data_IF_006980347051
#
_entry.id   IF_006980347051
#
_cell.length_a   1.000
_cell.length_b   1.000
_cell.length_c   1.000
_cell.angle_alpha   90.00
_cell.angle_beta   90.00
_cell.angle_gamma   90.00
#
_symmetry.space_group_name_H-M   'P 1'
#
loop_
_entity.id
_entity.type
_entity.pdbx_description
1 polymer ?
#
# COMPACT_ATOMS: atom_id res chain seq x y z
N UNK A 1 28.62 12.64 26.65
CA UNK A 1 29.71 13.28 25.33
C UNK A 1 29.31 14.19 24.73
N UNK A 2 29.98 15.19 24.22
CA UNK A 2 29.63 16.07 23.27
C UNK A 2 30.22 15.81 22.56
N UNK A 3 29.29 15.18 21.29
CA UNK A 3 29.56 14.77 19.97
C UNK A 3 29.63 15.86 18.42
N UNK A 4 28.51 17.22 19.38
CA UNK A 4 28.45 18.39 18.45
C UNK A 4 29.89 18.31 17.04
N UNK A 5 31.06 18.28 17.38
CA UNK A 5 32.14 18.12 16.81
C UNK A 5 33.06 16.93 16.09
N UNK A 6 31.67 16.00 15.87
CA UNK A 6 32.56 14.64 15.45
C UNK A 6 31.49 14.49 14.02
N UNK A 7 32.31 14.53 12.71
CA UNK A 7 31.67 14.43 11.65
C UNK A 7 31.60 12.47 11.60
N UNK A 8 29.74 12.25 11.54
CA UNK A 8 29.47 11.05 11.17
C UNK A 8 28.86 11.17 9.84
N UNK A 9 29.57 11.60 8.63
CA UNK A 9 29.00 11.71 7.60
C UNK A 9 29.96 10.27 7.01
N UNK A 10 29.19 10.20 6.03
CA UNK A 10 29.99 9.09 4.99
C UNK A 10 31.17 9.64 4.49
N UNK A 11 32.39 9.17 4.55
CA UNK A 11 34.04 9.80 4.45
C UNK A 11 34.80 8.64 3.49
N UNK A 12 35.59 9.85 2.83
CA UNK A 12 36.02 8.61 1.96
C UNK A 12 37.20 7.52 2.66
N UNK A 13 37.86 6.65 2.17
CA UNK A 13 38.03 5.43 2.58
C UNK A 13 39.66 5.96 2.96
N UNK A 14 40.82 6.77 2.16
CA UNK A 14 41.64 7.61 2.87
C UNK A 14 41.95 7.90 3.95
N UNK A 15 40.81 9.20 3.91
CA UNK A 15 40.51 9.47 5.30
C UNK A 15 40.35 8.74 6.62
N UNK A 16 38.98 7.49 6.74
CA UNK A 16 39.03 6.63 7.03
C UNK A 16 40.14 5.69 7.78
N UNK A 17 41.05 5.90 6.87
CA UNK A 17 42.55 4.93 6.84
C UNK A 17 43.53 5.88 7.65
N UNK A 18 43.63 7.23 7.50
CA UNK A 18 44.36 8.32 8.03
C UNK A 18 43.90 8.10 9.77
N UNK A 19 42.55 8.05 9.78
CA UNK A 19 41.86 8.34 11.62
C UNK A 19 42.49 6.88 12.07
N UNK A 20 42.30 5.89 11.71
CA UNK A 20 42.98 4.33 12.30
C UNK A 20 44.23 3.79 11.80
N UNK A 21 45.24 4.62 11.74
CA UNK A 21 46.92 4.00 11.28
C UNK A 21 47.19 3.55 12.74
N UNK A 22 46.40 4.08 13.84
CA UNK A 22 47.10 3.48 15.21
C UNK A 22 46.53 2.04 15.00
N UNK A 23 45.53 1.50 14.41
CA UNK A 23 44.75 -0.16 14.87
C UNK A 23 44.14 -0.27 13.11
N UNK A 24 45.45 -0.92 12.99
CA UNK A 24 44.72 -1.42 11.15
C UNK A 24 43.81 -2.76 11.50
N UNK A 25 44.02 -3.17 12.70
CA UNK A 25 43.00 -4.60 12.90
C UNK A 25 41.85 -4.16 12.81
N UNK A 26 41.06 -3.17 13.40
CA UNK A 26 39.91 -2.22 13.21
C UNK A 26 39.44 -2.11 11.63
N UNK A 27 40.60 -1.41 10.65
CA UNK A 27 40.10 -1.53 9.14
C UNK A 27 39.54 -2.77 8.45
N UNK A 28 40.50 -3.43 8.63
CA UNK A 28 40.46 -5.05 8.00
C UNK A 28 39.51 -5.97 9.02
N UNK A 29 38.95 -5.97 10.26
CA UNK A 29 37.99 -6.37 10.28
C UNK A 29 36.73 -5.81 10.06
N UNK A 30 36.80 -4.34 9.26
CA UNK A 30 35.20 -4.00 8.91
C UNK A 30 35.16 -4.92 7.73
N UNK A 31 36.05 -5.16 6.53
CA UNK A 31 36.15 -5.54 5.65
C UNK A 31 36.08 -7.11 5.75
N UNK A 32 36.51 -8.06 6.66
CA UNK A 32 36.01 -9.44 6.97
C UNK A 32 34.85 -9.61 7.38
N UNK A 33 34.09 -8.63 7.83
CA UNK A 33 32.24 -8.63 8.32
C UNK A 33 31.60 -8.55 6.78
N UNK A 34 32.08 -7.56 6.27
CA UNK A 34 31.34 -7.43 4.76
C UNK A 34 31.54 -8.61 3.79
N UNK A 35 33.02 -9.23 3.63
CA UNK A 35 33.35 -10.25 2.84
C UNK A 35 32.57 -11.85 3.24
N UNK A 36 31.85 -11.37 4.80
CA UNK A 36 30.97 -12.54 4.74
C UNK A 36 29.68 -12.22 4.85
N UNK A 37 29.45 -11.57 4.45
CA UNK A 37 27.65 -11.31 4.61
C UNK A 37 27.57 -11.46 3.11
N UNK A 38 26.60 -12.12 3.02
CA UNK A 38 25.86 -12.62 1.45
C UNK A 38 24.52 -13.20 1.66
N UNK A 39 23.77 -12.43 1.51
CA UNK A 39 22.38 -11.98 2.18
C UNK A 39 21.56 -11.84 0.37
N UNK A 40 20.57 -12.90 -0.07
CA UNK A 40 19.86 -12.90 -1.31
C UNK A 40 18.49 -12.45 -0.71
N UNK A 41 18.03 -11.57 -1.16
CA UNK A 41 16.72 -10.81 -1.08
C UNK A 41 15.56 -11.49 -2.61
N UNK A 42 14.61 -12.48 -2.56
CA UNK A 42 14.28 -12.72 -3.47
C UNK A 42 13.11 -11.85 -3.78
N UNK A 43 12.91 -10.92 -4.73
CA UNK A 43 11.59 -9.74 -4.78
C UNK A 43 10.91 -10.25 -6.00
N UNK A 44 9.64 -9.80 -5.96
CA UNK A 44 8.68 -9.67 -6.73
C UNK A 44 8.38 -11.30 -7.19
N UNK A 45 8.36 -12.44 -6.10
CA UNK A 45 7.72 -13.74 -5.85
C UNK A 45 6.29 -13.33 -4.98
N UNK A 46 5.59 -13.97 -5.31
CA UNK A 46 4.13 -13.19 -4.46
C UNK A 46 3.80 -14.55 -3.78
N UNK A 47 3.22 -14.70 -2.67
CA UNK A 47 3.00 -15.52 -2.10
C UNK A 47 1.26 -15.14 -1.16
N UNK A 48 0.41 -15.87 -1.55
CA UNK A 48 -1.05 -16.11 -0.78
C UNK A 48 -0.98 -15.94 0.22
N UNK A 49 -2.34 -16.31 0.57
CA UNK A 49 -3.04 -16.69 2.41
C UNK A 49 -3.22 -18.57 1.84
N UNK A 50 -3.28 -18.75 2.41
CA UNK A 50 -3.64 -20.48 2.50
C UNK A 50 -4.70 -20.45 2.21
N UNK A 51 -5.64 -21.20 1.08
CA UNK A 51 -6.84 -21.13 1.02
C UNK A 51 -7.89 -22.07 2.03
N UNK A 52 -7.14 -22.55 2.97
CA UNK A 52 -7.56 -23.75 3.78
C UNK A 52 -8.32 -22.81 4.82
N UNK A 53 -7.70 -21.77 5.28
CA UNK A 53 -8.18 -20.79 6.23
C UNK A 53 -9.47 -20.52 5.77
N UNK A 54 -10.01 -20.47 4.64
CA UNK A 54 -11.58 -19.95 4.07
C UNK A 54 -12.46 -21.32 3.57
N UNK A 55 -11.51 -22.31 4.32
CA UNK A 55 -13.06 -23.51 4.20
C UNK A 55 -12.59 -24.63 2.53
N UNK A 56 -11.47 -24.09 2.07
CA UNK A 56 -10.79 -24.86 0.88
C UNK A 56 -10.56 -26.33 1.66
N UNK A 57 -10.63 -27.29 1.18
CA UNK A 57 -10.43 -28.66 1.71
C UNK A 57 -8.83 -28.92 1.26
N UNK A 58 -8.43 -29.55 2.17
CA UNK A 58 -6.91 -29.81 1.65
C UNK A 58 -6.93 -31.08 0.73
N UNK A 59 -7.44 -31.44 0.12
CA UNK A 59 -7.06 -32.51 -0.86
C UNK A 59 -7.68 -31.95 -2.03
N UNK A 60 -8.16 -30.28 -2.20
CA UNK A 60 -8.62 -29.79 -3.54
C UNK A 60 -7.64 -28.53 -3.13
N UNK A 61 -7.00 -28.17 -4.85
CA UNK A 61 -6.27 -27.28 -5.41
C UNK A 61 -7.26 -25.72 -5.24
N UNK A 62 -6.92 -24.71 -4.73
CA UNK A 62 -7.18 -23.45 -5.34
C UNK A 62 -8.31 -23.14 -6.70
N UNK A 63 -7.14 -23.70 -7.65
CA UNK A 63 -7.58 -23.78 -8.92
C UNK A 63 -8.83 -24.08 -9.17
N UNK A 64 -8.78 -25.41 -8.58
CA UNK A 64 -9.79 -26.34 -8.75
C UNK A 64 -11.29 -25.94 -7.92
N UNK A 65 -10.62 -25.49 -6.59
CA UNK A 65 -11.59 -25.19 -5.91
C UNK A 65 -13.07 -23.44 -6.45
N UNK A 66 -12.14 -22.78 -6.66
CA UNK A 66 -12.25 -21.31 -7.22
C UNK A 66 -13.14 -21.69 -8.64
N UNK A 67 -12.74 -23.09 -10.05
CA UNK A 67 -13.58 -23.20 -10.81
C UNK A 67 -14.61 -23.82 -10.65
N UNK A 68 -14.98 -24.92 -9.50
CA UNK A 68 -15.99 -24.79 -8.99
C UNK A 68 -17.02 -24.12 -8.03
N UNK A 69 -16.18 -23.17 -7.64
CA UNK A 69 -17.29 -22.29 -6.66
C UNK A 69 -18.52 -21.03 -8.27
N UNK A 70 -17.38 -20.67 -9.36
CA UNK A 70 -17.47 -19.74 -10.22
C UNK A 70 -18.60 -20.71 -11.15
N UNK A 71 -18.56 -22.11 -11.35
CA UNK A 71 -20.05 -23.33 -11.91
C UNK A 71 -20.67 -23.24 -11.01
N UNK A 72 -21.10 -22.87 -9.91
CA UNK A 72 -21.86 -23.45 -8.82
C UNK A 72 -23.13 -22.04 -8.79
N UNK A 73 -22.26 -21.05 -8.79
CA UNK A 73 -22.72 -19.48 -8.50
C UNK A 73 -22.98 -19.24 -10.07
N UNK A 74 -22.66 -19.34 -11.34
CA UNK A 74 -23.02 -19.03 -12.53
C UNK A 74 -24.74 -18.82 -12.89
N UNK A 75 -24.85 -19.92 -12.38
CA UNK A 75 -26.69 -20.56 -12.70
C UNK A 75 -27.69 -19.60 -11.57
N UNK A 76 -26.90 -19.01 -10.62
CA UNK A 76 -27.48 -18.02 -9.36
C UNK A 76 -27.84 -17.24 -10.00
N UNK A 77 -26.30 -16.41 -10.55
CA UNK A 77 -26.23 -15.28 -11.23
C UNK A 77 -27.01 -15.04 -12.33
N UNK A 78 -27.18 -15.98 -13.43
CA UNK A 78 -27.75 -15.59 -14.87
C UNK A 78 -28.40 -16.76 -15.15
N UNK A 79 -29.61 -16.28 -15.28
CA UNK A 79 -30.73 -17.31 -15.80
C UNK A 79 -30.50 -18.04 -17.52
N UNK A 80 -29.77 -17.68 -17.76
CA UNK A 80 -29.45 -18.60 -19.32
C UNK A 80 -27.57 -18.00 -19.50
N UNK A 81 -27.23 -19.13 -19.19
CA UNK A 81 -25.91 -19.02 -19.48
C UNK A 81 -25.12 -19.83 -20.84
N UNK A 82 -24.64 -18.41 -21.73
CA UNK A 82 -24.74 -19.03 -23.30
C UNK A 82 -23.16 -19.45 -23.85
N UNK A 83 -23.00 -20.21 -24.43
CA UNK A 83 -21.81 -20.54 -24.63
C UNK A 83 -20.69 -20.03 -25.05
N UNK A 84 -20.73 -18.36 -25.47
CA UNK A 84 -20.09 -17.76 -25.23
C UNK A 84 -19.38 -16.86 -23.96
N UNK A 85 -20.42 -16.86 -23.22
CA UNK A 85 -20.24 -16.78 -21.78
C UNK A 85 -19.20 -17.68 -20.59
N UNK A 86 -19.88 -18.94 -21.08
CA UNK A 86 -18.67 -20.60 -20.92
C UNK A 86 -17.36 -20.31 -21.05
N UNK A 87 -17.27 -20.07 -22.62
CA UNK A 87 -16.02 -19.46 -23.33
C UNK A 87 -15.38 -18.58 -22.15
N UNK A 88 -15.51 -17.60 -21.89
CA UNK A 88 -15.34 -16.71 -21.10
C UNK A 88 -14.49 -16.92 -20.10
N UNK A 89 -15.59 -17.82 -19.29
CA UNK A 89 -15.56 -17.69 -17.87
C UNK A 89 -14.03 -18.46 -18.02
N UNK A 90 -13.86 -19.66 -19.08
CA UNK A 90 -13.22 -20.48 -19.13
C UNK A 90 -11.55 -19.60 -19.46
N UNK A 91 -11.51 -19.20 -20.34
CA UNK A 91 -10.38 -18.21 -20.77
C UNK A 91 -10.13 -17.70 -19.42
N UNK A 92 -10.66 -16.82 -18.45
CA UNK A 92 -10.55 -16.18 -17.54
C UNK A 92 -10.06 -17.18 -16.57
N UNK A 93 -10.28 -18.48 -16.08
CA UNK A 93 -10.20 -19.25 -14.92
C UNK A 93 -9.09 -19.70 -15.55
N UNK A 94 -8.37 -19.77 -17.00
CA UNK A 94 -7.20 -20.10 -16.98
C UNK A 94 -6.05 -19.20 -16.85
N UNK A 95 -6.37 -17.83 -17.22
CA UNK A 95 -5.40 -17.01 -16.66
C UNK A 95 -5.27 -17.21 -15.66
N UNK A 96 -6.29 -16.75 -14.75
CA UNK A 96 -6.00 -17.10 -13.34
C UNK A 96 -5.40 -18.14 -12.44
N UNK A 97 -5.60 -19.11 -12.92
CA UNK A 97 -4.97 -20.72 -12.66
C UNK A 97 -3.26 -20.24 -13.50
N UNK A 98 -2.99 -19.89 -14.75
CA UNK A 98 -1.32 -19.46 -15.38
C UNK A 98 -0.90 -18.72 -14.45
N UNK A 99 -1.77 -17.80 -13.81
CA UNK A 99 -0.62 -16.74 -12.95
C UNK A 99 -0.60 -17.24 -11.20
N UNK A 100 -1.12 -18.26 -11.00
CA UNK A 100 -1.58 -18.54 -9.60
C UNK A 100 -2.00 -17.80 -8.56
N UNK A 101 -2.75 -16.67 -9.28
CA UNK A 101 -3.77 -16.09 -8.72
C UNK A 101 -5.16 -16.29 -7.74
N UNK A 102 -5.70 -17.49 -8.04
CA UNK A 102 -6.20 -18.71 -7.72
C UNK A 102 -6.58 -18.08 -6.27
N UNK A 103 -5.56 -18.17 -5.16
CA UNK A 103 -5.76 -18.12 -3.44
C UNK A 103 -6.16 -16.51 -3.37
N UNK A 104 -6.00 -15.65 -4.11
CA UNK A 104 -6.03 -14.29 -4.36
C UNK A 104 -7.34 -13.85 -4.45
N UNK A 105 -7.94 -14.32 -5.53
CA UNK A 105 -9.77 -14.44 -6.20
C UNK A 105 -10.63 -14.88 -4.80
N UNK A 106 -10.12 -15.74 -4.45
CA UNK A 106 -10.83 -16.50 -3.41
C UNK A 106 -11.22 -15.99 -1.59
N UNK A 107 -9.75 -15.53 -1.58
CA UNK A 107 -9.63 -14.61 -0.64
C UNK A 107 -10.48 -13.20 -0.60
N UNK A 108 -10.47 -12.46 -1.48
CA UNK A 108 -10.85 -11.40 -2.01
C UNK A 108 -12.54 -11.79 -1.92
N UNK A 109 -12.92 -12.59 -2.54
CA UNK A 109 -14.33 -13.18 -2.51
C UNK A 109 -14.95 -13.53 -1.07
N UNK A 110 -13.95 -14.32 -0.40
CA UNK A 110 -14.31 -14.56 0.85
C UNK A 110 -14.44 -13.35 1.82
N UNK A 111 -13.77 -12.01 2.07
CA UNK A 111 -14.02 -10.97 2.97
C UNK A 111 -15.35 -10.27 2.24
N UNK A 112 -15.58 -10.33 0.92
CA UNK A 112 -16.59 -9.60 0.77
C UNK A 112 -17.76 -10.09 0.60
N UNK A 113 -17.96 -11.39 0.59
CA UNK A 113 -18.91 -12.48 0.91
C UNK A 113 -19.35 -11.63 2.72
N UNK A 114 -18.36 -11.82 3.51
CA UNK A 114 -18.68 -11.42 5.11
C UNK A 114 -19.28 -10.48 5.06
N UNK A 115 -18.49 -9.34 4.02
CA UNK A 115 -19.29 -7.72 4.01
C UNK A 115 -21.03 -8.03 3.85
N UNK A 116 -21.35 -8.47 3.05
CA UNK A 116 -22.50 -8.87 2.38
C UNK A 116 -23.36 -9.64 3.41
N UNK A 117 -23.37 -10.20 4.10
CA UNK A 117 -23.90 -11.27 4.28
C UNK A 117 -24.57 -10.46 6.25
N UNK A 118 -23.37 -9.74 6.19
CA UNK A 118 -23.74 -8.50 7.38
C UNK A 118 -24.04 -7.14 7.28
N UNK A 119 -24.28 -6.80 6.34
CA UNK A 119 -25.12 -6.18 5.17
C UNK A 119 -24.11 -5.02 5.52
N UNK A 120 -23.05 -4.89 5.36
CA UNK A 120 -21.30 -3.73 5.49
C UNK A 120 -21.64 -3.32 3.46
N UNK A 121 -22.08 -2.01 3.48
CA UNK A 121 -22.15 -1.66 1.98
C UNK A 121 -20.84 -1.68 1.46
N UNK A 122 -21.17 -2.18 0.48
CA UNK A 122 -19.36 -2.41 -0.02
C UNK A 122 -19.33 -1.96 -1.97
N UNK A 123 -18.46 -1.88 -2.34
CA UNK A 123 -18.45 -1.76 -4.15
C UNK A 123 -17.06 -1.76 -4.43
N UNK A 124 -16.47 -1.86 -5.57
CA UNK A 124 -15.26 -2.33 -6.21
C UNK A 124 -15.16 -2.08 -7.37
N UNK A 125 -13.65 -1.56 -7.21
CA UNK A 125 -13.50 -0.39 -8.52
C UNK A 125 -12.62 -0.70 -8.82
N UNK A 126 -11.90 0.55 -10.03
CA UNK A 126 -10.87 -0.55 -10.95
C UNK A 126 -11.35 -1.29 -11.93
N UNK A 127 -10.34 -1.75 -12.73
CA UNK A 127 -10.36 -2.44 -13.86
C UNK A 127 -10.91 -4.15 -13.38
N UNK A 128 -11.45 -4.54 -12.01
CA UNK A 128 -11.75 -6.24 -11.66
C UNK A 128 -12.80 -6.09 -12.05
N UNK A 129 -13.83 -4.86 -12.51
CA UNK A 129 -15.39 -5.23 -12.99
C UNK A 129 -14.89 -5.54 -14.49
N UNK A 130 -14.16 -5.67 -14.94
CA UNK A 130 -14.06 -6.41 -16.42
C UNK A 130 -14.02 -8.11 -16.42
N UNK A 131 -14.25 -8.76 -15.11
CA UNK A 131 -13.56 -9.83 -15.01
C UNK A 131 -15.27 -10.71 -14.50
N UNK A 132 -15.51 -11.41 -15.40
CA UNK A 132 -17.15 -12.12 -15.73
C UNK A 132 -16.79 -13.16 -14.05
N UNK A 133 -15.61 -13.69 -13.91
CA UNK A 133 -14.80 -14.78 -12.51
C UNK A 133 -15.21 -13.61 -11.50
N UNK A 134 -14.96 -12.77 -11.44
CA UNK A 134 -15.10 -11.42 -10.60
C UNK A 134 -16.57 -11.29 -10.22
N UNK A 135 -17.59 -10.98 -11.35
CA UNK A 135 -18.94 -10.79 -11.07
C UNK A 135 -19.78 -12.02 -10.63
N UNK A 136 -19.23 -13.10 -11.28
CA UNK A 136 -20.18 -14.36 -10.50
C UNK A 136 -19.86 -14.54 -9.11
N UNK A 137 -18.25 -14.58 -8.42
CA UNK A 137 -18.15 -14.32 -6.99
C UNK A 137 -18.76 -13.12 -6.27
N UNK A 138 -19.69 -12.58 -6.56
CA UNK A 138 -19.77 -11.34 -6.24
C UNK A 138 -18.72 -10.28 -5.51
N UNK A 139 -17.53 -10.31 -6.38
CA UNK A 139 -16.69 -9.48 -5.55
C UNK A 139 -16.46 -7.56 -6.47
N UNK A 140 -17.49 -7.99 -8.00
CA UNK A 140 -17.99 -6.53 -8.36
C UNK A 140 -19.37 -6.83 -8.75
N UNK A 141 -20.08 -5.42 -8.45
CA UNK A 141 -21.41 -5.88 -9.03
C UNK A 141 -22.00 -5.35 -10.35
N UNK A 142 -20.77 -5.09 -11.39
CA UNK A 142 -21.36 -4.23 -12.85
C UNK A 142 -21.41 -5.84 -13.41
N UNK A 143 -21.56 -6.16 -14.19
CA UNK A 143 -22.09 -7.25 -15.36
C UNK A 143 -21.09 -6.78 -16.27
N UNK A 144 -20.08 -7.30 -16.63
CA UNK A 144 -18.76 -6.99 -17.77
C UNK A 144 -19.21 -7.74 -19.01
N UNK A 145 -20.22 -8.70 -19.15
CA UNK A 145 -21.19 -9.28 -20.71
C UNK A 145 -22.03 -7.79 -20.87
N UNK A 146 -22.65 -7.69 -20.30
CA UNK A 146 -23.73 -6.83 -20.43
C UNK A 146 -22.97 -4.77 -20.98
N UNK A 147 -22.27 -4.42 -20.47
CA UNK A 147 -21.55 -3.06 -20.47
C UNK A 147 -20.36 -3.55 -21.44
N UNK A 148 -19.91 -4.99 -22.17
CA UNK A 148 -18.97 -5.22 -22.73
C UNK A 148 -17.30 -4.56 -22.02
N UNK A 149 -17.59 -5.25 -21.27
CA UNK A 149 -15.84 -4.56 -20.33
C UNK A 149 -14.57 -5.55 -20.47
N UNK A 150 -13.61 -5.28 -21.19
CA UNK A 150 -12.92 -6.45 -21.65
C UNK A 150 -12.04 -6.96 -20.41
N UNK A 151 -11.55 -7.88 -20.28
CA UNK A 151 -11.04 -8.94 -18.89
C UNK A 151 -9.27 -8.34 -19.52
N UNK A 152 -8.89 -8.32 -20.25
CA UNK A 152 -7.62 -8.01 -20.29
C UNK A 152 -7.21 -6.99 -20.07
N UNK A 153 -7.97 -5.25 -19.51
CA UNK A 153 -7.59 -4.29 -18.89
C UNK A 153 -7.25 -4.58 -17.49
N UNK A 154 -8.22 -5.51 -16.97
CA UNK A 154 -8.02 -5.97 -15.73
C UNK A 154 -6.31 -6.79 -15.46
N UNK A 155 -6.90 -8.32 -16.19
CA UNK A 155 -5.88 -9.29 -16.16
C UNK A 155 -5.20 -9.93 -17.35
N UNK A 156 -3.78 -9.61 -17.81
CA UNK A 156 -3.23 -9.96 -19.12
C UNK A 156 -2.36 -11.10 -18.82
N UNK A 157 -1.94 -11.86 -19.66
CA UNK A 157 -0.78 -13.47 -19.28
C UNK A 157 0.01 -12.76 -19.72
N UNK A 158 0.69 -11.28 -20.39
CA UNK A 158 1.81 -10.97 -20.58
C UNK A 158 2.34 -9.69 -19.54
N UNK A 159 1.05 -9.22 -18.87
CA UNK A 159 1.63 -8.14 -17.44
C UNK A 159 1.95 -8.78 -16.36
N UNK A 160 3.56 -8.08 -16.32
CA UNK A 160 4.26 -8.90 -15.25
C UNK A 160 3.64 -8.39 -14.34
N UNK A 161 2.59 -7.21 -13.87
CA UNK A 161 2.16 -6.30 -12.44
C UNK A 161 0.77 -7.73 -12.13
N UNK A 162 0.89 -7.65 -10.45
CA UNK A 162 -0.14 -8.10 -10.19
C UNK A 162 -1.54 -7.96 -10.47
N UNK A 163 -2.70 -8.88 -10.13
CA UNK A 163 -4.33 -7.80 -10.21
C UNK A 163 -3.98 -7.23 -8.86
N UNK A 164 -4.91 -5.86 -9.23
CA UNK A 164 -5.27 -5.21 -8.01
C UNK A 164 -6.65 -4.84 -8.07
N UNK A 165 -7.22 -5.84 -6.99
CA UNK A 165 -8.79 -5.43 -6.80
C UNK A 165 -8.74 -4.78 -5.49
N UNK A 166 -9.51 -3.43 -5.92
CA UNK A 166 -10.08 -2.46 -4.71
C UNK A 166 -11.15 -2.27 -4.51
N UNK A 167 -11.24 -2.83 -3.26
CA UNK A 167 -12.66 -2.92 -2.49
C UNK A 167 -12.61 -1.88 -1.42
N UNK A 168 -13.75 -0.91 -1.59
CA UNK A 168 -14.31 -0.02 -0.90
C UNK A 168 -15.30 -0.62 -0.30
N UNK A 169 -15.24 -0.38 1.16
CA UNK A 169 -16.44 -0.52 1.85
C UNK A 169 -17.28 0.57 2.67
N UNK A 170 -17.75 1.01 3.44
CA UNK A 170 -18.31 1.87 4.82
C UNK A 170 -17.64 2.03 5.44
N UNK A 171 -17.58 3.55 5.58
CA UNK A 171 -16.34 4.06 6.61
C UNK A 171 -16.34 3.99 7.75
N UNK A 172 -17.69 3.71 7.97
CA UNK A 172 -17.76 3.36 9.67
C UNK A 172 -18.03 2.01 10.37
N UNK A 173 -17.97 0.90 9.04
CA UNK A 173 -17.86 -0.32 9.31
C UNK A 173 -16.62 -1.06 8.49
N UNK A 174 -15.48 -0.73 7.57
CA UNK A 174 -14.59 -1.01 7.54
C UNK A 174 -13.83 -1.56 8.40
N UNK A 175 -13.83 -1.24 9.60
CA UNK A 175 -12.81 -2.40 10.58
C UNK A 175 -13.38 -3.28 10.91
N UNK A 176 -14.81 -3.77 10.70
CA UNK A 176 -14.98 -5.09 11.29
C UNK A 176 -14.66 -6.17 10.07
N UNK A 177 -14.79 -6.11 8.42
CA UNK A 177 -13.87 -6.42 7.66
C UNK A 177 -12.36 -6.69 8.03
N UNK A 178 -11.83 -5.70 8.54
CA UNK A 178 -9.86 -5.80 8.90
C UNK A 178 -9.96 -6.83 10.26
N UNK A 179 -11.00 -6.87 11.10
CA UNK A 179 -10.88 -7.49 11.97
C UNK A 179 -11.50 -9.08 11.45
N UNK A 180 -12.27 -9.31 11.38
CA UNK A 180 -12.36 -10.60 10.20
C UNK A 180 -11.06 -11.06 9.53
N UNK A 181 -10.52 -10.35 8.51
CA UNK A 181 -9.09 -10.90 8.37
C UNK A 181 -8.33 -11.25 9.19
N UNK A 182 -8.92 -10.44 10.58
CA UNK A 182 -7.38 -11.27 11.80
C UNK A 182 -7.72 -12.22 12.04
N UNK A 183 -9.29 -12.42 12.27
CA UNK A 183 -9.82 -13.72 13.53
C UNK A 183 -9.59 -14.81 12.15
N UNK A 184 -9.98 -14.48 10.79
CA UNK A 184 -9.51 -15.48 10.06
C UNK A 184 -8.40 -16.27 9.55
N UNK A 185 -7.73 -15.38 9.36
CA UNK A 185 -6.27 -15.63 8.59
C UNK A 185 -4.84 -15.55 9.74
N UNK A 186 -5.30 -15.07 11.02
CA UNK A 186 -4.50 -15.29 12.04
C UNK A 186 -3.53 -13.74 12.36
N UNK A 187 -3.38 -13.17 13.61
CA UNK A 187 -2.67 -12.12 13.95
C UNK A 187 -1.07 -12.36 13.67
N UNK A 188 -0.55 -13.23 13.64
CA UNK A 188 1.21 -13.05 13.47
C UNK A 188 0.88 -13.45 11.47
N UNK A 189 -0.09 -13.39 10.68
CA UNK A 189 -0.13 -13.27 9.20
C UNK A 189 -0.53 -12.31 8.50
N UNK A 190 -1.91 -11.73 9.51
CA UNK A 190 -2.59 -9.98 9.06
C UNK A 190 -1.66 -9.01 9.37
N UNK A 191 -1.23 -7.92 9.25
CA UNK A 191 -0.52 -6.60 9.34
C UNK A 191 -1.48 -5.50 8.27
N UNK A 192 -1.80 -4.23 8.71
CA UNK A 192 -2.05 -3.42 8.07
C UNK A 192 -0.27 -2.90 7.45
N UNK A 193 -0.62 -1.94 6.49
CA UNK A 193 0.55 -1.43 5.58
C UNK A 193 1.16 -0.33 6.77
N UNK A 194 2.32 0.06 6.41
CA UNK A 194 2.75 1.35 7.01
C UNK A 194 2.73 2.51 6.22
N UNK A 195 2.35 3.54 6.07
CA UNK A 195 2.92 4.75 5.16
C UNK A 195 4.11 5.55 5.85
N UNK A 196 4.80 6.43 5.32
CA UNK A 196 6.08 7.24 5.76
C UNK A 196 5.28 8.94 5.09
N UNK A 197 4.65 9.74 6.07
CA UNK A 197 4.76 11.02 6.17
C UNK A 197 5.54 11.72 5.68
N UNK A 198 5.89 12.53 5.04
CA UNK A 198 6.80 12.91 4.19
C UNK A 198 7.27 14.23 4.87
N UNK A 199 7.91 15.42 4.41
CA UNK A 199 8.05 16.59 5.11
C UNK A 199 7.93 17.12 3.94
N UNK A 200 6.96 17.57 3.62
CA UNK A 200 6.25 18.84 2.19
C UNK A 200 7.10 20.23 2.21
N UNK A 201 7.06 20.55 0.88
CA UNK A 201 7.73 22.16 1.04
C UNK A 201 7.14 22.95 2.12
N UNK A 202 6.11 23.15 2.27
CA UNK A 202 5.27 24.24 2.67
C UNK A 202 5.84 24.12 4.37
N UNK A 203 5.42 22.41 4.56
CA UNK A 203 5.50 21.80 6.13
C UNK A 203 7.87 22.24 6.19
N UNK A 204 7.74 21.92 5.52
CA UNK A 204 9.54 21.99 5.57
C UNK A 204 10.01 23.27 6.37
N UNK A 205 9.39 24.06 5.48
CA UNK A 205 9.51 26.33 5.61
C UNK A 205 9.58 25.99 7.06
N UNK A 206 7.82 25.73 7.45
CA UNK A 206 7.39 25.95 9.06
C UNK A 206 8.68 25.48 9.41
N UNK A 207 8.98 24.25 9.56
CA UNK A 207 9.69 23.22 10.79
C UNK A 207 11.58 24.02 10.81
N UNK A 208 12.10 24.21 9.41
CA UNK A 208 13.08 24.82 9.43
C UNK A 208 13.38 26.04 10.09
N UNK A 209 12.63 26.92 9.82
CA UNK A 209 12.09 28.45 10.29
C UNK A 209 11.94 28.25 12.47
N UNK A 210 10.92 27.39 12.60
CA UNK A 210 10.99 26.99 13.97
C UNK A 210 12.46 26.63 14.73
N UNK A 211 13.29 25.85 14.32
CA UNK A 211 14.57 26.03 14.95
C UNK A 211 15.44 27.08 14.89
N UNK A 212 15.02 28.00 13.59
CA UNK A 212 16.04 28.99 13.45
C UNK A 212 15.87 30.17 14.28
N UNK A 213 14.72 29.58 15.15
CA UNK A 213 13.64 30.99 16.28
C UNK A 213 13.69 32.05 15.13
N UNK A 214 12.77 31.89 14.42
CA UNK A 214 11.83 32.69 13.59
C UNK A 214 10.52 32.68 13.77
N UNK A 215 9.42 33.92 13.66
CA UNK A 215 8.01 33.67 14.21
C UNK A 215 7.62 33.20 13.32
N UNK A 216 6.59 32.48 13.71
CA UNK A 216 5.47 31.83 12.83
C UNK A 216 4.89 32.38 11.86
N UNK A 217 4.39 33.55 12.19
CA UNK A 217 4.01 34.46 11.11
C UNK A 217 4.88 34.91 9.58
N UNK A 218 6.28 35.13 10.21
CA UNK A 218 7.04 35.18 9.22
C UNK A 218 7.10 33.81 8.04
N UNK A 219 7.24 32.75 8.83
CA UNK A 219 7.26 31.38 8.07
C UNK A 219 6.93 30.59 6.91
N UNK A 220 5.06 31.56 7.61
CA UNK A 220 4.08 31.35 7.28
C UNK A 220 3.96 32.35 6.23
N UNK A 221 4.44 33.04 6.23
CA UNK A 221 3.84 34.14 4.82
C UNK A 221 4.96 33.14 3.89
N UNK A 222 6.08 33.06 3.98
CA UNK A 222 7.34 32.56 2.56
C UNK A 222 6.83 30.89 1.92
N UNK A 223 6.02 30.01 3.12
CA UNK A 223 5.13 29.29 2.83
C UNK A 223 4.52 29.19 2.01
N UNK A 224 3.63 30.12 2.45
CA UNK A 224 2.81 29.74 0.92
C UNK A 224 2.64 30.63 -0.26
N UNK A 225 3.84 31.02 -0.64
CA UNK A 225 4.40 31.90 -1.67
C UNK A 225 4.79 30.10 -2.21
N UNK A 226 4.81 29.50 -1.56
CA UNK A 226 4.87 27.89 -2.63
C UNK A 226 3.93 27.49 -3.04
N UNK A 227 3.90 27.30 -4.47
CA UNK A 227 2.41 26.89 -4.82
C UNK A 227 2.20 25.05 -4.24
N UNK A 228 0.73 24.88 -4.17
CA UNK A 228 0.39 23.36 -3.82
C UNK A 228 1.02 22.62 -4.76
N UNK A 229 0.95 22.97 -6.11
CA UNK A 229 0.94 21.83 -7.33
C UNK A 229 2.53 21.67 -7.18
N UNK A 230 3.35 22.49 -6.67
CA UNK A 230 4.84 22.29 -6.92
C UNK A 230 5.62 21.58 -6.70
N UNK A 231 6.27 20.94 -7.52
CA UNK A 231 7.29 19.51 -6.84
C UNK A 231 8.07 19.30 -6.06
N UNK A 232 8.57 20.77 -5.57
CA UNK A 232 9.18 20.94 -4.42
C UNK A 232 9.94 22.41 -4.14
N UNK A 233 10.70 22.56 -3.17
CA UNK A 233 10.77 24.32 -2.69
C UNK A 233 12.38 24.61 -3.66
N UNK A 234 12.79 24.15 -4.22
CA UNK A 234 13.79 24.21 -5.65
C UNK A 234 12.36 24.89 -6.74
N UNK A 235 11.91 24.06 -7.05
CA UNK A 235 10.96 24.53 -8.47
C UNK A 235 10.10 25.60 -8.04
N UNK A 236 9.66 25.74 -7.07
CA UNK A 236 8.80 26.81 -6.50
C UNK A 236 9.48 28.14 -6.59
N UNK A 237 10.74 27.97 -6.32
CA UNK A 237 11.89 29.23 -6.48
C UNK A 237 11.73 29.46 -7.60
N UNK A 238 12.12 29.27 -9.23
CA UNK A 238 11.99 29.29 -10.49
C UNK A 238 10.54 29.49 -10.38
N UNK A 239 9.87 28.74 -10.15
CA UNK A 239 8.66 29.55 -10.98
C UNK A 239 7.87 30.49 -10.14
N UNK A 240 7.78 31.20 -9.29
CA UNK A 240 7.59 31.97 -8.75
C UNK A 240 8.47 33.09 -8.43
N UNK A 241 8.30 34.37 -9.49
CA UNK A 241 8.93 35.68 -8.86
C UNK A 241 9.23 35.94 -8.02
N UNK A 242 8.21 36.25 -7.06
CA UNK A 242 8.23 37.17 -5.91
C UNK A 242 8.82 35.82 -4.61
N UNK A 243 8.97 34.81 -4.86
CA UNK A 243 9.86 33.76 -4.07
C UNK A 243 11.10 34.38 -4.45
N UNK A 244 11.36 34.25 -5.75
CA UNK A 244 12.89 34.18 -6.62
C UNK A 244 13.38 35.39 -5.82
N UNK A 245 12.53 36.77 -5.79
CA UNK A 245 13.13 38.06 -5.28
C UNK A 245 13.22 37.90 -4.17
N UNK A 246 12.12 37.74 -3.19
CA UNK A 246 12.43 37.71 -1.81
C UNK A 246 13.80 36.70 -1.28
N UNK A 247 14.14 35.18 -1.98
CA UNK A 247 15.37 34.57 -2.04
C UNK A 247 16.86 34.94 -2.26
N UNK A 248 16.65 36.43 -3.43
CA UNK A 248 17.84 37.18 -3.57
C UNK A 248 18.01 38.02 -2.11
N UNK A 249 17.10 38.51 -2.36
CA UNK A 249 17.42 39.78 -1.36
C UNK A 249 16.87 39.70 -0.12
N UNK A 250 16.97 38.92 1.07
CA UNK A 250 16.37 38.11 2.36
C UNK A 250 17.11 37.23 2.49
N UNK A 251 18.52 37.72 3.26
CA UNK A 251 19.10 36.73 3.63
C UNK A 251 18.48 35.44 4.74
N UNK A 252 17.25 36.15 5.56
CA UNK A 252 16.85 34.88 5.93
C UNK A 252 16.16 34.20 5.65
N UNK A 253 15.15 34.84 4.63
CA UNK A 253 14.54 34.34 3.25
C UNK A 253 15.52 32.97 2.44
N UNK A 254 16.82 33.34 2.48
CA UNK A 254 17.86 32.30 1.69
C UNK A 254 17.49 31.15 2.40
N UNK A 255 18.24 31.53 3.93
CA UNK A 255 18.82 30.54 4.76
C UNK A 255 17.85 29.66 5.16
N UNK A 256 16.39 30.06 5.43
CA UNK A 256 15.55 29.91 5.33
C UNK A 256 15.29 28.25 4.35
N UNK A 257 14.95 28.73 2.80
CA UNK A 257 14.75 27.96 2.12
C UNK A 257 16.24 27.04 1.96
N UNK A 258 17.43 27.29 1.89
CA UNK A 258 18.32 26.86 1.62
C UNK A 258 18.59 24.92 2.75
N UNK A 259 17.85 25.65 4.19
CA UNK A 259 17.71 24.37 4.71
C UNK A 259 16.71 23.98 4.31
N UNK A 260 15.03 24.27 4.43
CA UNK A 260 14.11 23.49 4.36
C UNK A 260 14.30 22.65 2.84
N UNK A 261 15.05 22.91 1.83
CA UNK A 261 15.65 22.20 0.84
C UNK A 261 16.05 21.00 1.08
N UNK A 262 17.11 20.85 2.00
CA UNK A 262 17.64 19.73 3.03
C UNK A 262 17.16 18.60 3.61
N UNK A 263 16.24 19.32 3.88
CA UNK A 263 14.84 18.39 5.22
C UNK A 263 13.44 18.19 3.98
N UNK A 264 13.35 18.18 3.08
CA UNK A 264 12.27 18.49 2.22
C UNK A 264 12.08 17.13 1.51
N UNK A 265 10.98 16.42 1.51
CA UNK A 265 10.80 14.33 1.32
C UNK A 265 11.14 13.73 2.42
N UNK A 266 11.52 14.13 3.54
CA UNK A 266 12.82 13.25 3.89
C UNK A 266 11.38 12.81 4.78
N UNK A 267 11.42 11.36 5.26
CA UNK A 267 10.14 10.58 6.63
C UNK A 267 10.70 11.40 7.81
N UNK A 268 9.43 11.73 8.02
CA UNK A 268 9.13 12.27 9.66
C UNK A 268 8.45 11.30 10.77
N UNK A 269 6.86 10.85 10.08
CA UNK A 269 6.70 9.83 10.81
C UNK A 269 5.74 9.12 10.58
N UNK A 270 5.40 7.58 10.97
CA UNK A 270 5.05 6.59 10.62
C UNK A 270 3.42 6.83 10.64
N UNK A 271 2.48 6.23 9.78
CA UNK A 271 1.18 6.37 9.89
C UNK A 271 0.76 4.88 9.36
N UNK A 272 -0.95 4.79 9.20
CA UNK A 272 -0.99 3.31 8.71
C UNK A 272 -1.90 3.80 7.66
N UNK A 273 -1.63 3.13 6.47
CA UNK A 273 -1.79 2.90 4.85
C UNK A 273 -3.34 3.23 5.18
N UNK A 274 -4.39 3.75 4.65
CA UNK A 274 -5.75 4.01 4.14
C UNK A 274 -6.71 2.76 4.31
N UNK A 275 -5.87 2.00 3.03
CA UNK A 275 -6.95 1.16 2.55
C UNK A 275 -6.01 -0.90 2.54
N UNK A 276 -4.60 -0.67 3.00
CA UNK A 276 -3.98 -1.66 2.88
C UNK A 276 -3.54 -2.55 3.93
N UNK A 277 -4.01 -3.88 3.28
CA UNK A 277 -3.94 -4.79 4.89
C UNK A 277 -3.09 -6.25 3.67
N UNK A 278 -1.95 -6.97 4.46
CA UNK A 278 -1.24 -7.33 3.92
C UNK A 278 -1.73 -8.96 5.10
N UNK A 279 -2.03 -10.41 3.85
CA UNK A 279 -2.08 -11.24 4.35
C UNK A 279 -1.10 -12.41 3.93
N UNK A 280 -0.09 -12.86 4.90
CA UNK A 280 1.10 -13.88 4.16
C UNK A 280 0.44 -15.37 4.09
N UNK A 281 1.40 -16.35 3.57
CA UNK A 281 0.96 -17.63 3.81
C UNK A 281 1.45 -18.21 5.09
N UNK A 282 2.06 -17.58 5.85
CA UNK A 282 3.37 -18.09 7.18
C UNK A 282 3.42 -16.70 7.74
N UNK A 283 4.30 -16.85 9.14
CA UNK A 283 4.22 -15.45 9.66
C UNK A 283 4.32 -14.32 9.19
N UNK A 284 4.32 -13.09 8.81
CA UNK A 284 4.50 -11.69 8.14
C UNK A 284 5.96 -11.48 8.45
N UNK A 285 6.63 -11.62 9.33
CA UNK A 285 8.33 -11.65 9.71
C UNK A 285 9.33 -12.24 8.90
N UNK A 286 8.54 -13.41 8.34
CA UNK A 286 9.32 -14.04 7.20
C UNK A 286 9.42 -13.05 5.63
N UNK A 287 8.53 -12.28 5.55
CA UNK A 287 9.02 -11.36 4.73
C UNK A 287 8.80 -10.00 4.92
N UNK A 288 7.99 -9.65 5.91
CA UNK A 288 8.59 -8.31 5.77
C UNK A 288 8.38 -7.83 7.91
N UNK A 289 9.70 -6.88 8.52
CA UNK A 289 9.24 -6.58 9.65
C UNK A 289 8.43 -6.17 10.04
N UNK A 290 7.55 -6.02 10.98
CA UNK A 290 6.36 -5.20 11.94
C UNK A 290 6.77 -4.79 12.88
N UNK A 291 6.03 -3.25 12.88
CA UNK A 291 5.41 -2.83 14.58
C UNK A 291 4.32 -2.76 14.98
N UNK A 292 4.28 -2.67 16.21
CA UNK A 292 2.75 -1.54 17.13
C UNK A 292 2.42 -0.32 15.87
N UNK A 293 1.20 0.42 15.87
CA UNK A 293 1.22 1.15 15.62
C UNK A 293 1.26 2.20 16.83
N UNK A 294 2.04 3.39 16.27
CA UNK A 294 2.11 4.66 17.46
C UNK A 294 1.28 4.93 18.57
N UNK A 295 -0.20 4.62 18.23
CA UNK A 295 -1.36 5.17 19.25
C UNK A 295 -1.92 4.18 19.68
N UNK A 296 -1.88 2.98 19.03
CA UNK A 296 -2.80 1.71 19.02
C UNK A 296 -1.76 0.18 19.55
N UNK A 297 -2.83 -0.43 19.19
CA UNK A 297 -2.41 -2.26 19.56
C UNK A 297 -2.38 -2.76 17.67
N UNK A 298 -2.64 -1.63 17.05
CA UNK A 298 -2.76 -2.59 15.26
C UNK A 298 -1.26 -3.00 14.65
N UNK A 299 -0.86 -4.31 14.60
CA UNK A 299 0.09 -4.81 13.26
C UNK A 299 -0.03 -4.05 12.83
N UNK A 300 1.54 -3.17 12.55
CA UNK A 300 1.77 -2.60 10.99
C UNK A 300 2.78 -3.31 10.28
N UNK A 301 3.23 -3.29 9.09
CA UNK A 301 4.40 -3.59 8.38
C UNK A 301 5.43 -2.48 8.64
N UNK A 302 6.64 -2.95 8.29
CA UNK A 302 7.67 -1.63 8.63
C UNK A 302 8.24 -1.62 7.49
N UNK A 303 7.73 -2.10 6.07
CA UNK A 303 7.76 -1.56 4.71
C UNK A 303 6.62 -1.30 4.12
N UNK A 304 6.71 -0.48 3.50
CA UNK A 304 5.96 0.74 2.85
C UNK A 304 4.87 -0.36 1.59
N UNK A 305 4.13 0.21 1.05
CA UNK A 305 3.23 -0.57 0.00
C UNK A 305 4.02 -1.04 -1.09
N UNK A 306 5.06 -0.67 -1.83
CA UNK A 306 5.52 -1.66 -3.01
C UNK A 306 6.58 -2.06 -2.62
N UNK A 307 7.47 -1.76 -1.38
CA UNK A 307 8.09 -2.33 -0.73
C UNK A 307 7.67 -4.20 0.25
N UNK A 308 6.47 -4.37 0.41
CA UNK A 308 6.04 -5.10 1.40
C UNK A 308 5.56 -6.03 -0.17
N UNK A 309 4.83 -5.68 -1.09
CA UNK A 309 4.49 -5.96 -2.33
C UNK A 309 5.74 -6.77 -2.93
N UNK A 310 6.96 -6.31 -3.64
CA UNK A 310 7.96 -6.65 -3.93
C UNK A 310 8.46 -7.69 -2.60
N UNK A 311 8.73 -8.18 -1.15
CA UNK A 311 8.77 -8.56 -0.41
C UNK A 311 8.59 -10.10 -0.98
N UNK A 312 7.01 -9.92 -1.90
CA UNK A 312 6.27 -11.04 -1.70
C UNK A 312 5.24 -11.44 -1.03
N UNK A 313 4.56 -10.64 -0.73
CA UNK A 313 3.11 -10.55 0.08
C UNK A 313 2.54 -9.14 -0.83
N UNK A 314 1.59 -9.64 -1.42
CA UNK A 314 0.45 -8.52 -1.95
C UNK A 314 -0.64 -8.14 -1.45
N UNK A 315 -0.99 -6.60 -1.30
CA UNK A 315 -1.41 -5.88 -0.70
C UNK A 315 -3.57 -6.57 -1.05
N UNK A 316 -4.12 -6.39 -0.68
CA UNK A 316 -5.41 -5.93 -0.50
C UNK A 316 -6.13 -4.84 0.48
N UNK A 317 -6.54 -4.05 -0.69
CA UNK A 317 -7.27 -2.48 -0.57
C UNK A 317 -8.48 -3.41 -0.27
N UNK A 318 -8.59 -2.47 1.15
CA UNK A 318 -10.09 -2.50 2.11
C UNK A 318 -10.20 -1.53 2.53
N UNK A 319 -10.52 -0.25 1.54
CA UNK A 319 -10.63 1.16 1.58
C UNK A 319 -11.91 1.65 2.50
N UNK A 320 -11.90 2.64 3.82
CA UNK A 320 -13.08 3.35 3.75
C UNK A 320 -13.56 4.52 3.36
N UNK A 321 -14.60 4.08 2.75
CA UNK A 321 -15.30 5.35 1.71
C UNK A 321 -16.63 5.85 2.58
N UNK A 322 -16.84 7.30 3.07
CA UNK A 322 -18.19 8.05 3.72
C UNK A 322 -19.28 7.89 2.49
N UNK A 323 -19.31 8.09 1.41
CA UNK A 323 -20.48 7.99 0.31
C UNK A 323 -20.99 6.58 0.31
N UNK A 324 -19.92 5.76 0.91
CA UNK A 324 -21.31 4.11 1.03
C UNK A 324 -22.06 4.40 2.44
N UNK A 325 -20.98 4.98 3.62
CA UNK A 325 -21.97 4.96 4.57
C UNK A 325 -23.18 5.99 4.39
N UNK A 326 -22.77 6.95 4.09
CA UNK A 326 -23.83 7.73 3.35
C UNK A 326 -25.01 7.13 2.77
N UNK A 327 -24.67 6.30 1.80
CA UNK A 327 -25.98 5.66 0.82
C UNK A 327 -26.33 4.55 1.57
N UNK A 328 -25.64 3.44 2.62
CA UNK A 328 -26.41 3.02 3.15
C UNK A 328 -27.47 2.91 4.42
N UNK A 329 -27.20 4.35 4.91
CA UNK A 329 -27.85 5.00 5.94
C UNK A 329 -29.46 5.78 5.48
N UNK A 330 -29.12 6.22 4.24
CA UNK A 330 -29.76 6.54 3.15
C UNK A 330 -30.96 5.19 2.80
N UNK A 331 -30.37 4.18 2.86
CA UNK A 331 -31.36 2.82 2.31
C UNK A 331 -31.76 2.32 3.95
N UNK A 332 -31.69 2.71 4.76
CA UNK A 332 -32.15 2.26 6.14
C UNK A 332 -33.32 2.69 6.30
N UNK A 333 -33.17 4.42 5.90
CA UNK A 333 -33.79 5.19 6.43
C UNK A 333 -35.40 5.60 5.44
N UNK A 334 -34.76 4.59 4.51
CA UNK A 334 -36.19 4.61 3.56
C UNK A 334 -37.11 2.74 3.76
N UNK A 335 -36.00 2.23 4.04
CA UNK A 335 -36.95 1.17 5.08
C UNK A 335 -37.72 1.05 5.88
N UNK A 336 -37.19 1.66 6.72
CA UNK A 336 -37.93 1.96 7.94
C UNK A 336 -39.46 2.62 7.67
N UNK A 337 -39.21 3.18 6.48
CA UNK A 337 -40.70 4.42 6.07
C UNK A 337 -42.00 3.64 5.06
#
# INVERSE_FOLDING_TARGET
>A
MDYRHVDRSLNEAEDIISRFKHNEEALKNTRRIADRINIEIELDDWHFAPAEEIGVPEDTSAEDYLRKEVYTRVFDTYDNVTPEMVGRIEYELAIIELKGYSPYFLCVADYVQYARDRGIVETTRGSAAGSLVSYILDITIVDPVRFQLPFERFLNPYRPSAPDIDTDFADDRRDEVIRYLFDTYGEDRVAQIITFGTMKARGAVRDAGRVLGYSYSFCDQVAKLIPMDSDGIKEAIQDDPELQELYQENEKVERLLDLSKQIEGRARHTSIHAAGVVISPTNLTDFTPVQLETDGDNVTTQYEMHSVESAGVLKYDVLGIRNLSILGNAVDLVEET
#
